data_IF_657066005452
#
_entry.id   IF_657066005452
#
_cell.length_a   1.000
_cell.length_b   1.000
_cell.length_c   1.000
_cell.angle_alpha   90.00
_cell.angle_beta   90.00
_cell.angle_gamma   90.00
#
_symmetry.space_group_name_H-M   'P 1'
#
loop_
_entity.id
_entity.type
_entity.pdbx_description
1 polymer ?
#
# COMPACT_ATOMS: atom_id res chain seq x y z
N UNK A 1 26.42 1.43 -13.18
CA UNK A 1 25.39 1.08 -12.54
C UNK A 1 24.97 0.22 -12.36
N UNK A 2 24.20 -0.58 -12.10
CA UNK A 2 23.18 -1.83 -12.03
C UNK A 2 21.69 -0.78 -12.45
N UNK A 3 21.72 -1.65 -13.47
CA UNK A 3 19.87 -1.22 -13.83
C UNK A 3 19.20 -1.34 -13.04
N UNK A 4 18.21 -0.39 -12.39
CA UNK A 4 17.28 -0.52 -11.24
C UNK A 4 16.25 -1.72 -11.46
N UNK A 5 15.90 -1.85 -13.07
CA UNK A 5 14.89 -3.07 -13.52
C UNK A 5 16.02 -4.70 -12.84
N UNK A 6 17.27 -4.61 -12.51
CA UNK A 6 17.68 -5.48 -12.13
C UNK A 6 17.87 -6.06 -10.90
N UNK A 7 17.60 -4.59 -10.05
CA UNK A 7 17.71 -4.67 -8.39
C UNK A 7 16.12 -4.76 -7.77
N UNK A 8 15.30 -4.74 -8.62
CA UNK A 8 13.92 -5.39 -8.63
C UNK A 8 13.38 -6.56 -8.75
N UNK A 9 14.26 -7.07 -9.99
CA UNK A 9 13.97 -8.32 -10.70
C UNK A 9 15.30 -8.97 -9.44
N UNK A 10 15.80 -9.09 -9.17
CA UNK A 10 17.06 -9.63 -7.73
C UNK A 10 16.12 -9.45 -6.72
N UNK A 11 14.76 -8.50 -5.90
CA UNK A 11 14.03 -8.89 -4.92
C UNK A 11 13.12 -9.92 -5.04
N UNK A 12 12.72 -9.85 -6.80
CA UNK A 12 11.31 -10.76 -6.90
C UNK A 12 12.05 -12.39 -6.79
N UNK A 13 13.36 -12.49 -7.20
CA UNK A 13 13.95 -13.88 -7.03
C UNK A 13 14.21 -13.78 -5.36
N UNK A 14 14.65 -12.68 -4.62
CA UNK A 14 14.52 -12.87 -2.89
C UNK A 14 13.16 -13.42 -2.58
N UNK A 15 12.10 -13.85 -3.53
CA UNK A 15 10.36 -14.55 -2.64
C UNK A 15 10.50 -15.50 -1.91
N UNK A 16 12.10 -16.15 -1.67
CA UNK A 16 12.47 -16.44 -0.57
C UNK A 16 12.50 -15.95 0.77
N UNK A 17 12.09 -14.73 0.86
CA UNK A 17 11.53 -13.77 1.88
C UNK A 17 9.95 -14.40 2.29
N UNK A 18 9.17 -14.31 1.70
CA UNK A 18 7.98 -14.41 2.06
C UNK A 18 7.72 -16.51 2.60
N UNK A 19 8.80 -17.04 1.71
CA UNK A 19 8.61 -18.07 2.04
C UNK A 19 9.46 -18.89 3.59
N UNK A 20 10.74 -17.58 3.75
CA UNK A 20 11.00 -18.28 4.96
C UNK A 20 10.24 -17.48 6.13
N UNK A 21 9.44 -16.53 6.06
CA UNK A 21 8.72 -16.17 6.88
C UNK A 21 7.45 -16.91 7.14
N UNK A 22 6.75 -17.75 5.80
CA UNK A 22 5.49 -18.56 6.33
C UNK A 22 6.25 -19.86 7.01
N UNK A 23 7.69 -20.38 6.48
CA UNK A 23 8.26 -21.32 7.75
C UNK A 23 8.57 -20.73 9.15
N UNK A 24 8.73 -19.63 9.27
CA UNK A 24 9.12 -19.10 10.77
C UNK A 24 7.63 -19.47 11.44
N UNK A 25 6.77 -18.84 10.72
CA UNK A 25 5.67 -18.81 11.38
C UNK A 25 5.26 -20.44 11.66
N UNK A 26 5.41 -21.37 10.90
CA UNK A 26 5.29 -23.25 11.18
C UNK A 26 5.54 -22.89 11.97
N UNK A 27 6.97 -23.23 11.54
CA UNK A 27 7.79 -23.68 12.99
C UNK A 27 7.94 -23.41 14.40
N UNK A 28 7.24 -21.91 14.68
CA UNK A 28 7.07 -21.67 16.15
C UNK A 28 5.14 -21.80 16.35
N UNK A 29 4.67 -22.08 15.12
CA UNK A 29 3.06 -22.59 15.62
C UNK A 29 2.17 -21.46 15.87
N UNK A 30 2.59 -20.21 15.02
CA UNK A 30 1.72 -18.65 15.30
C UNK A 30 0.78 -18.91 13.80
N UNK A 31 0.10 -18.01 13.87
CA UNK A 31 -0.99 -17.40 12.40
C UNK A 31 -0.16 -16.60 11.71
N UNK A 32 0.82 -15.54 12.41
CA UNK A 32 1.47 -14.37 11.90
C UNK A 32 2.75 -13.91 12.24
N UNK A 33 3.44 -13.21 11.66
CA UNK A 33 4.48 -12.48 11.75
C UNK A 33 4.65 -11.76 12.96
N UNK A 34 3.23 -11.35 13.68
CA UNK A 34 2.99 -10.19 14.38
C UNK A 34 2.36 -11.06 16.09
N UNK A 35 2.30 -12.22 15.65
CA UNK A 35 1.92 -13.20 16.96
C UNK A 35 3.47 -13.83 17.25
N UNK A 36 4.00 -13.99 16.47
CA UNK A 36 5.71 -14.70 16.53
C UNK A 36 6.66 -13.20 17.25
N UNK A 37 6.24 -12.09 17.21
CA UNK A 37 7.32 -10.72 17.85
C UNK A 37 6.18 -11.45 19.14
N UNK A 38 5.16 -10.96 19.63
CA UNK A 38 4.09 -11.07 20.69
C UNK A 38 5.04 -12.37 21.34
N UNK A 39 4.82 -13.71 21.20
CA UNK A 39 5.48 -14.78 21.56
C UNK A 39 6.85 -14.95 21.96
N UNK A 40 7.47 -15.02 21.25
CA UNK A 40 9.08 -14.85 20.99
C UNK A 40 9.58 -13.83 21.46
N UNK A 41 8.85 -12.40 21.40
CA UNK A 41 9.66 -11.40 22.05
C UNK A 41 10.80 -11.31 21.34
N UNK A 42 11.85 -10.52 22.33
CA UNK A 42 13.32 -10.17 22.19
C UNK A 42 14.05 -11.40 21.64
N UNK A 43 14.04 -13.05 22.39
CA UNK A 43 15.21 -13.86 22.22
C UNK A 43 15.02 -14.84 21.16
N UNK A 44 14.37 -14.15 20.23
CA UNK A 44 14.50 -14.64 18.66
C UNK A 44 15.10 -13.51 17.40
N UNK A 45 15.17 -14.36 16.39
CA UNK A 45 15.71 -13.27 15.26
C UNK A 45 14.56 -11.81 15.61
N UNK A 46 14.98 -10.78 15.20
CA UNK A 46 13.93 -9.73 15.11
C UNK A 46 13.48 -9.31 13.55
N UNK A 47 12.01 -9.77 13.36
CA UNK A 47 11.70 -9.77 11.82
C UNK A 47 10.73 -8.65 11.85
N UNK A 48 11.31 -7.81 10.96
CA UNK A 48 11.24 -6.39 10.65
C UNK A 48 9.45 -6.44 9.80
N UNK A 49 8.79 -5.83 9.63
CA UNK A 49 7.71 -5.20 8.52
C UNK A 49 8.69 -4.85 7.35
N UNK A 50 8.22 -5.58 6.32
CA UNK A 50 8.28 -4.73 4.89
C UNK A 50 7.48 -4.26 4.10
N UNK A 51 7.82 -3.20 3.54
CA UNK A 51 6.72 -2.38 2.46
C UNK A 51 7.62 -2.11 1.02
N UNK A 52 6.40 -3.06 0.49
CA UNK A 52 7.18 -2.75 -1.10
C UNK A 52 6.42 -1.46 -1.91
N UNK A 53 7.23 -0.87 -2.03
CA UNK A 53 6.58 0.14 -2.77
C UNK A 53 6.74 0.35 -4.39
N UNK A 54 5.88 0.69 -4.90
CA UNK A 54 5.86 0.14 -6.41
C UNK A 54 4.60 1.85 -6.86
N UNK A 55 5.90 2.43 -7.68
CA UNK A 55 5.78 3.28 -8.54
C UNK A 55 5.44 2.75 -10.23
N UNK A 56 4.00 2.98 -10.42
CA UNK A 56 3.49 2.77 -11.80
C UNK A 56 3.28 3.96 -12.85
N UNK A 57 3.75 3.68 -13.89
CA UNK A 57 3.75 5.34 -14.90
C UNK A 57 2.73 4.55 -15.86
N UNK A 58 1.59 4.05 -15.18
CA UNK A 58 0.46 3.29 -15.89
C UNK A 58 1.11 2.10 -16.40
N UNK A 59 1.82 1.67 -16.05
CA UNK A 59 2.54 0.32 -16.90
C UNK A 59 2.50 -0.97 -15.65
N UNK A 60 2.03 -1.40 -14.75
CA UNK A 60 1.85 -1.69 -13.71
C UNK A 60 1.12 -2.98 -14.30
N UNK A 61 0.87 -3.78 -15.39
CA UNK A 61 0.43 -4.55 -16.18
C UNK A 61 -0.49 -5.44 -15.70
N UNK A 62 -1.57 -5.20 -14.92
CA UNK A 62 -2.78 -5.67 -14.59
C UNK A 62 -3.76 -5.81 -15.85
N UNK A 63 -2.92 -6.40 -17.26
CA UNK A 63 -3.71 -5.99 -18.28
C UNK A 63 -3.64 -7.78 -18.84
N UNK A 64 -5.06 -8.41 -18.01
CA UNK A 64 -5.47 -9.63 -17.91
C UNK A 64 -6.11 -9.82 -19.37
N UNK A 65 -6.37 -8.80 -19.91
CA UNK A 65 -7.07 -9.12 -21.48
C UNK A 65 -5.82 -9.76 -22.33
N UNK A 66 -5.08 -9.86 -22.12
CA UNK A 66 -3.79 -10.69 -23.41
C UNK A 66 -3.20 -12.04 -23.45
N UNK A 67 -3.96 -12.18 -22.69
CA UNK A 67 -3.56 -13.94 -22.31
C UNK A 67 -2.44 -14.47 -22.29
N UNK A 68 -1.24 -13.14 -22.11
CA UNK A 68 -0.02 -13.21 -21.52
C UNK A 68 0.02 -13.40 -20.07
N UNK A 69 0.71 -14.47 -19.21
CA UNK A 69 0.93 -14.63 -18.19
C UNK A 69 1.45 -13.62 -17.61
N UNK A 70 0.85 -13.64 -15.97
CA UNK A 70 0.64 -12.12 -15.07
C UNK A 70 2.47 -11.85 -15.09
N UNK A 71 3.42 -10.79 -15.32
CA UNK A 71 4.39 -10.44 -15.19
C UNK A 71 5.17 -11.13 -13.11
N UNK A 72 5.98 -11.12 -13.01
CA UNK A 72 6.47 -11.57 -12.19
C UNK A 72 6.40 -10.51 -11.02
N UNK A 73 6.20 -9.48 -11.29
CA UNK A 73 5.41 -8.33 -10.48
C UNK A 73 3.97 -8.22 -9.86
N UNK A 74 3.33 -8.73 -11.28
CA UNK A 74 2.24 -9.41 -10.90
C UNK A 74 1.95 -10.26 -9.80
N UNK A 75 2.61 -10.95 -9.95
CA UNK A 75 2.57 -12.37 -8.98
C UNK A 75 3.30 -11.73 -7.71
N UNK A 76 4.06 -11.37 -7.45
CA UNK A 76 4.34 -10.54 -6.17
C UNK A 76 3.70 -10.19 -5.86
N UNK A 77 2.43 -9.40 -6.34
CA UNK A 77 1.90 -7.91 -5.49
C UNK A 77 0.28 -8.73 -5.28
N UNK A 78 -0.09 -9.86 -5.91
CA UNK A 78 -0.79 -10.58 -5.34
C UNK A 78 -0.92 -11.66 -4.51
N UNK A 79 0.72 -12.31 -4.44
CA UNK A 79 1.15 -13.01 -3.26
C UNK A 79 0.99 -11.94 -2.08
N UNK A 80 1.42 -10.66 -2.12
CA UNK A 80 1.35 -9.85 -1.37
C UNK A 80 -0.34 -9.33 -0.46
N UNK A 81 -1.42 -8.96 -1.68
CA UNK A 81 -2.20 -8.91 -1.12
C UNK A 81 -3.03 -10.30 -0.80
N UNK A 82 -2.83 -10.96 -0.82
CA UNK A 82 -3.24 -12.62 -0.27
C UNK A 82 -2.99 -12.69 0.75
N UNK A 83 -1.68 -13.03 1.50
CA UNK A 83 -0.73 -13.44 2.25
C UNK A 83 0.25 -12.53 3.18
N UNK A 84 0.66 -10.96 2.75
CA UNK A 84 1.04 -10.54 3.21
C UNK A 84 0.81 -9.90 4.56
N UNK A 85 -0.20 -9.32 4.81
CA UNK A 85 -0.60 -9.02 6.57
C UNK A 85 0.05 -9.96 7.21
N UNK A 86 -0.29 -11.25 7.09
CA UNK A 86 -0.26 -12.13 7.72
C UNK A 86 1.31 -12.20 7.97
N UNK A 87 1.93 -11.88 7.24
CA UNK A 87 3.67 -11.90 6.89
C UNK A 87 4.54 -10.59 7.13
N UNK A 88 3.63 -9.54 7.93
CA UNK A 88 4.19 -8.34 7.17
C UNK A 88 4.66 -7.78 6.87
N UNK A 89 4.37 -7.92 5.38
CA UNK A 89 5.14 -7.38 4.49
C UNK A 89 3.21 -7.03 3.41
N UNK A 90 3.75 -5.34 3.02
CA UNK A 90 3.04 -4.71 3.23
C UNK A 90 3.41 -3.55 1.40
N UNK A 91 2.11 -3.63 0.45
CA UNK A 91 2.46 -2.87 -0.96
C UNK A 91 1.52 -1.70 -0.90
N UNK A 92 2.57 -0.77 -1.19
CA UNK A 92 2.15 0.42 -1.30
C UNK A 92 2.07 0.91 -3.41
N UNK A 93 1.26 0.93 -3.74
CA UNK A 93 1.04 1.00 -5.14
C UNK A 93 1.06 2.58 -5.68
N UNK A 94 1.05 3.23 -6.27
CA UNK A 94 1.36 4.70 -6.93
C UNK A 94 1.19 4.86 -8.44
N UNK A 95 0.01 4.76 -8.53
CA UNK A 95 -0.31 4.89 -9.93
C UNK A 95 -1.11 6.01 -10.39
N UNK A 96 -1.38 6.70 -11.90
CA UNK A 96 -1.69 7.50 -12.45
C UNK A 96 -3.01 7.16 -12.77
N UNK A 97 -2.94 5.71 -13.33
CA UNK A 97 -4.18 5.15 -13.46
C UNK A 97 -4.53 4.25 -12.99
N UNK A 98 -6.52 4.21 -12.50
CA UNK A 98 -6.64 3.44 -11.62
C UNK A 98 -6.32 1.76 -12.46
N UNK A 99 -6.04 0.78 -11.23
CA UNK A 99 -5.82 -0.18 -11.84
C UNK A 99 -7.22 -1.41 -11.70
N UNK A 100 -7.20 -1.92 -13.07
CA UNK A 100 -8.31 -2.90 -13.18
C UNK A 100 -8.74 -3.72 -11.93
N UNK A 101 -8.15 -4.23 -10.85
CA UNK A 101 -8.36 -4.73 -9.73
C UNK A 101 -8.09 -3.94 -8.74
N UNK A 102 -8.58 -2.72 -8.84
CA UNK A 102 -8.78 -1.81 -7.52
C UNK A 102 -9.60 -2.25 -6.04
N UNK A 103 -10.63 -3.26 -6.32
CA UNK A 103 -11.40 -4.03 -5.83
C UNK A 103 -10.39 -4.68 -4.30
N UNK A 104 -9.23 -5.32 -4.74
CA UNK A 104 -8.47 -6.11 -4.22
C UNK A 104 -7.80 -5.09 -3.23
N UNK A 105 -7.47 -3.72 -3.00
CA UNK A 105 -6.90 -3.08 -2.35
C UNK A 105 -8.23 -2.63 -1.31
N UNK A 106 -8.20 -2.85 -0.07
CA UNK A 106 -8.72 -2.76 0.89
C UNK A 106 -8.80 -0.93 1.38
N UNK A 107 -7.90 -0.59 1.63
CA UNK A 107 -7.17 0.90 1.63
C UNK A 107 -6.92 1.33 0.27
N UNK A 108 -7.45 2.67 -0.08
CA UNK A 108 -6.85 3.13 -1.12
C UNK A 108 -7.67 4.82 -1.23
N UNK A 109 -6.34 5.57 -1.73
CA UNK A 109 -6.09 7.13 -1.49
C UNK A 109 -5.94 7.27 -3.39
N UNK A 110 -7.11 8.58 -3.55
CA UNK A 110 -7.13 9.10 -4.95
C UNK A 110 -6.93 10.85 -4.35
N UNK A 111 -5.95 11.21 -5.06
CA UNK A 111 -5.39 12.48 -5.20
C UNK A 111 -6.67 12.91 -6.86
N UNK A 112 -6.36 14.48 -6.45
CA UNK A 112 -6.74 14.99 -8.07
C UNK A 112 -6.58 14.08 -9.43
N UNK A 113 -7.92 13.36 -9.65
CA UNK A 113 -7.73 12.80 -11.66
C UNK A 113 -8.69 13.63 -11.93
N UNK A 114 -8.93 14.11 -13.31
CA UNK A 114 -9.52 14.50 -14.28
C UNK A 114 -10.46 13.78 -14.48
N UNK A 115 -10.88 12.85 -14.31
CA UNK A 115 -11.78 11.82 -14.80
C UNK A 115 -12.57 11.22 -13.67
N UNK A 116 -13.42 11.56 -13.53
CA UNK A 116 -14.79 11.13 -11.98
C UNK A 116 -14.56 9.77 -12.45
N UNK A 117 -14.96 9.46 -13.14
CA UNK A 117 -15.59 8.20 -13.42
C UNK A 117 -14.62 6.99 -12.97
N UNK A 118 -13.37 7.21 -13.07
CA UNK A 118 -12.22 6.87 -12.73
C UNK A 118 -11.95 6.88 -11.26
N UNK A 119 -12.08 7.85 -10.08
CA UNK A 119 -12.56 8.34 -9.13
C UNK A 119 -13.45 7.00 -8.31
N UNK A 120 -14.59 7.47 -9.28
CA UNK A 120 -15.70 6.70 -8.78
C UNK A 120 -15.60 4.80 -8.58
N UNK A 121 -14.76 4.71 -9.38
CA UNK A 121 -14.26 3.09 -9.73
C UNK A 121 -13.51 2.77 -8.55
N UNK A 122 -12.41 3.68 -8.38
CA UNK A 122 -11.67 3.40 -6.91
C UNK A 122 -11.99 3.38 -5.88
N UNK A 123 -12.47 5.16 -5.17
CA UNK A 123 -13.57 5.07 -3.97
C UNK A 123 -14.87 4.99 -4.01
N UNK A 124 -15.66 4.34 -5.11
CA UNK A 124 -17.50 4.52 -4.68
C UNK A 124 -17.93 5.93 -4.81
N UNK A 125 -19.42 6.20 -4.60
CA UNK A 125 -20.11 7.59 -5.03
C UNK A 125 -19.38 8.81 -4.30
N UNK A 126 -19.19 9.64 -5.11
CA UNK A 126 -18.74 10.65 -4.45
C UNK A 126 -19.57 12.11 -4.67
N UNK A 127 -19.66 12.72 -3.61
CA UNK A 127 -20.23 14.14 -3.24
C UNK A 127 -20.18 14.58 -5.03
N UNK A 128 -20.85 15.29 -5.32
CA UNK A 128 -21.21 16.31 -6.54
C UNK A 128 -19.96 17.19 -6.46
N UNK A 129 -19.76 17.67 -5.53
CA UNK A 129 -18.89 19.25 -5.73
C UNK A 129 -17.82 18.98 -5.20
N UNK A 130 -17.02 17.84 -5.13
CA UNK A 130 -15.89 17.88 -5.01
C UNK A 130 -14.63 18.81 -6.02
N UNK A 131 -13.96 19.62 -6.02
CA UNK A 131 -12.68 20.36 -6.36
C UNK A 131 -11.58 20.18 -5.35
N UNK A 132 -11.31 19.27 -6.00
CA UNK A 132 -9.75 18.77 -4.95
C UNK A 132 -8.42 19.83 -5.07
N UNK A 133 -8.06 20.05 -4.44
CA UNK A 133 -6.88 21.22 -4.35
C UNK A 133 -5.99 20.32 -4.21
N UNK A 134 -4.48 20.64 -5.27
CA UNK A 134 -2.79 19.59 -5.00
C UNK A 134 -3.00 19.68 -3.37
N UNK A 135 -2.66 18.49 -3.49
CA UNK A 135 -2.41 17.68 -2.03
C UNK A 135 -3.90 17.31 -0.97
N UNK A 136 -4.82 17.76 -2.10
CA UNK A 136 -6.48 16.83 -1.38
C UNK A 136 -6.71 15.79 -2.10
N UNK A 137 -7.19 14.67 -1.33
CA UNK A 137 -7.90 13.60 -2.03
C UNK A 137 -8.70 12.83 -0.75
N UNK A 138 -9.54 11.77 -1.68
CA UNK A 138 -10.10 11.05 -1.27
C UNK A 138 -9.63 9.30 -0.56
N UNK A 139 -9.91 9.47 0.89
CA UNK A 139 -9.66 7.82 1.33
C UNK A 139 -10.82 7.07 1.20
N UNK A 140 -10.85 5.67 1.25
CA UNK A 140 -11.42 4.50 1.21
C UNK A 140 -10.64 3.54 2.01
N UNK A 141 -10.86 3.53 3.54
CA UNK A 141 -10.21 2.59 4.66
C UNK A 141 -11.14 1.36 4.67
N UNK A 142 -10.55 0.18 5.03
CA UNK A 142 -11.40 -1.06 5.15
C UNK A 142 -12.87 -1.22 5.33
N UNK A 143 -13.00 0.09 6.65
CA UNK A 143 -13.92 -0.37 7.70
C UNK A 143 -15.20 0.30 7.27
N UNK A 144 -15.31 0.86 6.01
CA UNK A 144 -16.86 1.89 5.71
C UNK A 144 -17.07 2.12 4.06
N UNK A 145 -18.78 1.87 4.32
CA UNK A 145 -18.41 2.35 2.57
C UNK A 145 -18.30 3.84 2.34
N UNK A 146 -18.29 4.44 3.15
CA UNK A 146 -18.17 6.11 3.70
C UNK A 146 -16.23 6.62 3.04
N UNK A 147 -16.48 7.38 2.20
CA UNK A 147 -15.31 7.94 1.55
C UNK A 147 -14.95 9.50 2.72
N UNK A 148 -13.44 9.48 3.35
CA UNK A 148 -13.01 10.13 3.77
C UNK A 148 -11.87 11.36 3.22
N UNK A 149 -12.74 12.44 3.17
CA UNK A 149 -11.43 13.43 2.90
C UNK A 149 -10.37 13.49 3.80
N UNK A 150 -8.99 13.67 2.94
CA UNK A 150 -7.76 13.98 3.43
C UNK A 150 -7.19 15.05 2.83
N UNK A 151 -5.82 15.70 3.23
CA UNK A 151 -4.80 16.94 3.02
C UNK A 151 -3.72 16.16 3.34
N UNK A 152 -2.39 15.75 2.15
CA UNK A 152 -1.23 15.31 2.45
C UNK A 152 -0.62 16.32 3.05
N UNK A 153 0.06 16.00 3.91
CA UNK A 153 0.82 17.14 4.67
C UNK A 153 2.29 17.02 3.81
N UNK A 154 2.29 18.76 3.31
CA UNK A 154 3.16 18.99 3.00
C UNK A 154 4.62 18.15 3.24
N UNK A 155 5.43 17.53 3.17
CA UNK A 155 6.70 16.90 3.57
C UNK A 155 7.55 17.99 3.35
N UNK A 156 7.58 18.47 4.83
CA UNK A 156 7.75 19.88 5.03
C UNK A 156 9.48 19.41 5.27
N UNK A 157 10.39 20.36 4.52
CA UNK A 157 11.73 19.75 4.57
C UNK A 157 12.33 20.82 6.38
N UNK A 158 12.10 19.17 6.56
CA UNK A 158 13.02 19.00 8.52
C UNK A 158 13.96 20.24 8.60
N UNK A 159 13.40 21.40 9.22
CA UNK A 159 13.55 22.57 9.57
C UNK A 159 12.23 23.14 10.69
N UNK A 160 12.68 22.68 11.90
CA UNK A 160 11.71 22.66 12.69
C UNK A 160 11.14 24.15 12.63
N UNK A 161 9.58 24.16 12.93
CA UNK A 161 8.64 25.17 13.49
C UNK A 161 7.43 24.43 13.79
N UNK A 162 7.05 24.56 14.95
CA UNK A 162 5.86 24.22 15.23
C UNK A 162 4.35 24.97 14.19
N UNK A 163 3.77 24.10 13.56
CA UNK A 163 2.78 24.16 12.62
C UNK A 163 1.44 24.39 14.15
N UNK A 164 0.99 25.37 13.23
CA UNK A 164 -0.18 25.82 14.29
C UNK A 164 -1.17 24.66 13.73
N UNK A 165 -2.05 24.64 14.85
CA UNK A 165 -3.59 23.68 15.03
C UNK A 165 -4.23 23.87 13.98
N UNK A 166 -4.70 22.32 13.60
CA UNK A 166 -5.58 21.92 12.07
C UNK A 166 -7.05 22.21 13.00
N UNK A 167 -8.37 23.09 11.86
CA UNK A 167 -9.47 23.07 12.04
C UNK A 167 -9.80 21.72 12.63
N UNK A 168 -10.82 21.84 13.45
CA UNK A 168 -11.51 20.27 13.86
C UNK A 168 -12.64 20.18 12.61
N UNK A 169 -12.18 18.77 12.41
CA UNK A 169 -12.57 17.99 11.21
C UNK A 169 -12.02 17.10 10.10
N UNK A 170 -10.26 17.62 10.33
CA UNK A 170 -9.45 17.01 9.34
C UNK A 170 -8.86 16.15 9.88
N UNK A 171 -8.81 14.54 9.43
CA UNK A 171 -8.27 13.93 10.43
C UNK A 171 -6.42 13.48 9.26
N UNK A 172 -5.41 13.96 10.09
CA UNK A 172 -4.32 13.98 9.67
C UNK A 172 -3.73 12.55 9.68
N UNK A 173 -3.17 11.79 8.05
CA UNK A 173 -2.58 11.14 7.79
C UNK A 173 -1.21 11.22 8.27
N UNK A 174 -0.80 11.50 9.41
CA UNK A 174 0.78 11.37 9.98
C UNK A 174 1.13 10.11 10.10
N UNK A 175 2.26 9.85 9.64
CA UNK A 175 3.36 8.25 9.53
C UNK A 175 2.05 6.85 9.79
N UNK A 176 1.94 5.87 9.06
CA UNK A 176 1.81 4.68 9.63
C UNK A 176 2.24 4.49 10.75
N UNK A 177 1.70 4.50 12.45
CA UNK A 177 1.86 3.45 13.12
C UNK A 177 1.51 2.14 12.71
N UNK A 178 2.83 1.82 11.91
CA UNK A 178 2.62 0.28 12.48
C UNK A 178 2.57 -0.40 13.82
N UNK A 179 1.31 -0.55 13.84
CA UNK A 179 0.75 -1.31 14.98
C UNK A 179 0.86 -3.20 14.84
#
# INVERSE_FOLDING_TARGET
MANDADAGQRFIEQQQTMESRRELCRRHQVASIKEYREEVGNEGPVVPDIVVVIEGEGKLVWASNSGKRAGPWNALVEDLLADGDSLGMFVWLFDRHAPEKASRFPQRLVHRIDDVTAIRALIGALPSDVLVEPGEGFARCEAGHEHQTFRTAAPELRQGRPMASAPAGLVEVGQAQVL
#
